data_IF_192826191784
#
_entry.id   IF_192826191784
#
_cell.length_a   1.000
_cell.length_b   1.000
_cell.length_c   1.000
_cell.angle_alpha   90.00
_cell.angle_beta   90.00
_cell.angle_gamma   90.00
#
_symmetry.space_group_name_H-M   'P 1'
#
loop_
_entity.id
_entity.type
_entity.pdbx_description
1 polymer ?
#
# COMPACT_ATOMS: atom_id res chain seq x y z
N UNK A 1 22.71 -21.50 29.91
CA UNK A 1 22.22 -19.66 28.94
C UNK A 1 23.24 -20.09 27.66
N UNK A 2 22.50 -20.59 26.54
CA UNK A 2 23.37 -20.38 25.17
C UNK A 2 23.27 -18.61 24.94
N UNK A 3 24.32 -18.69 24.34
CA UNK A 3 24.01 -17.33 23.40
C UNK A 3 23.14 -17.29 22.14
N UNK A 4 22.44 -16.69 21.23
CA UNK A 4 21.90 -17.14 19.81
C UNK A 4 22.54 -17.24 18.89
N UNK A 5 22.55 -17.82 18.05
CA UNK A 5 23.69 -17.90 16.79
C UNK A 5 23.96 -16.68 16.05
N UNK A 6 24.65 -16.41 15.91
CA UNK A 6 25.12 -15.60 15.03
C UNK A 6 24.74 -16.15 13.75
N UNK A 7 24.04 -15.48 12.57
CA UNK A 7 24.44 -15.61 11.38
C UNK A 7 24.96 -14.67 10.88
N UNK A 8 26.34 -14.59 11.07
CA UNK A 8 27.17 -13.98 9.68
C UNK A 8 27.60 -15.13 8.90
N UNK A 9 26.90 -15.03 7.55
CA UNK A 9 27.43 -15.56 6.27
C UNK A 9 28.96 -15.27 5.78
N UNK A 10 29.84 -16.25 6.43
CA UNK A 10 31.48 -15.74 6.00
C UNK A 10 31.02 -17.09 4.53
N UNK A 11 31.90 -15.77 3.76
CA UNK A 11 32.21 -16.39 2.35
C UNK A 11 33.42 -16.80 2.60
N UNK A 12 33.64 -17.97 2.13
CA UNK A 12 34.99 -18.73 2.29
C UNK A 12 35.73 -18.78 1.13
N UNK A 13 37.03 -17.85 1.28
CA UNK A 13 37.93 -17.72 0.67
C UNK A 13 39.36 -18.69 0.95
N UNK A 14 39.64 -19.78 -0.06
CA UNK A 14 41.00 -20.37 0.68
C UNK A 14 42.25 -19.77 1.20
N UNK A 15 42.79 -20.32 1.63
CA UNK A 15 43.49 -19.73 2.92
C UNK A 15 45.14 -19.53 2.43
N UNK A 16 45.57 -18.56 1.37
CA UNK A 16 46.76 -18.90 0.72
C UNK A 16 47.08 -16.93 0.30
N UNK A 17 45.90 -16.16 0.37
CA UNK A 17 45.61 -14.66 0.54
C UNK A 17 45.23 -14.09 1.98
N UNK A 18 45.42 -14.33 2.95
CA UNK A 18 45.12 -14.21 4.23
C UNK A 18 45.77 -13.32 5.24
N UNK A 19 46.80 -12.53 4.74
CA UNK A 19 47.95 -11.71 5.70
C UNK A 19 47.43 -9.97 4.88
N UNK A 20 47.10 -9.99 4.06
CA UNK A 20 46.75 -8.38 3.61
C UNK A 20 45.90 -7.68 3.08
N UNK A 21 44.98 -8.90 3.40
CA UNK A 21 43.47 -8.30 3.36
C UNK A 21 42.06 -8.11 4.69
N UNK A 22 43.01 -8.50 5.74
CA UNK A 22 42.75 -8.12 7.17
C UNK A 22 42.87 -6.74 7.66
N UNK A 23 42.96 -5.74 6.58
CA UNK A 23 42.28 -4.47 6.59
C UNK A 23 40.99 -3.97 5.91
N UNK A 24 40.00 -3.89 6.83
CA UNK A 24 38.52 -3.44 5.75
C UNK A 24 37.98 -4.20 5.26
N UNK A 25 37.39 -5.56 5.99
CA UNK A 25 36.20 -6.66 6.17
C UNK A 25 35.24 -5.43 7.03
N UNK A 26 34.61 -4.37 6.35
CA UNK A 26 33.19 -4.21 7.15
C UNK A 26 32.23 -4.99 7.10
N UNK A 27 32.66 -5.72 8.07
CA UNK A 27 30.89 -6.18 8.88
C UNK A 27 29.80 -5.53 8.56
N UNK A 28 29.19 -5.35 8.12
CA UNK A 28 27.90 -5.14 8.16
C UNK A 28 26.94 -5.72 8.76
N UNK A 29 26.64 -5.84 10.50
CA UNK A 29 25.73 -6.43 11.39
C UNK A 29 24.36 -5.48 10.77
N UNK A 30 23.47 -6.36 10.84
CA UNK A 30 22.35 -6.35 10.49
C UNK A 30 21.07 -6.88 11.41
N UNK A 31 20.25 -6.24 11.80
CA UNK A 31 18.89 -6.72 12.39
C UNK A 31 17.67 -7.62 11.75
N UNK A 32 17.36 -8.04 11.69
CA UNK A 32 16.41 -9.11 11.36
C UNK A 32 15.29 -8.29 11.71
N UNK A 33 14.11 -7.79 10.81
CA UNK A 33 13.01 -7.39 11.14
C UNK A 33 11.90 -8.74 10.78
N UNK A 34 11.03 -9.25 11.37
CA UNK A 34 9.66 -10.44 11.03
C UNK A 34 8.86 -9.69 10.80
N UNK A 35 7.82 -10.25 9.99
CA UNK A 35 6.54 -9.48 9.38
C UNK A 35 5.41 -10.45 9.29
N UNK A 36 4.40 -10.42 9.45
CA UNK A 36 3.26 -11.31 9.32
C UNK A 36 2.21 -10.20 8.27
N UNK A 37 1.32 -11.05 7.56
CA UNK A 37 0.12 -10.52 6.98
C UNK A 37 -1.25 -9.81 8.00
N UNK A 38 -1.65 -9.00 7.76
CA UNK A 38 -1.21 -7.94 6.60
C UNK A 38 -0.04 -6.87 6.98
N UNK A 39 0.34 -6.92 6.01
CA UNK A 39 1.85 -6.26 5.89
C UNK A 39 1.81 -4.95 5.97
N UNK A 40 2.76 -3.96 6.87
CA UNK A 40 2.71 -2.43 6.82
C UNK A 40 3.55 -2.01 5.59
N UNK A 41 2.92 -0.72 5.11
CA UNK A 41 4.30 -0.03 4.59
C UNK A 41 5.14 0.43 5.05
N UNK A 42 6.91 0.31 4.04
CA UNK A 42 7.42 1.02 4.93
C UNK A 42 8.17 1.89 4.43
N UNK A 43 8.80 2.99 4.89
CA UNK A 43 10.22 4.21 4.40
C UNK A 43 10.99 4.14 5.03
N UNK A 44 11.95 4.25 4.43
CA UNK A 44 13.83 4.40 4.28
C UNK A 44 14.63 5.28 3.24
N UNK A 45 15.01 6.10 4.43
CA UNK A 45 16.55 6.92 3.73
C UNK A 45 17.41 5.98 2.99
N UNK A 46 17.71 6.26 1.64
CA UNK A 46 18.60 5.93 0.70
C UNK A 46 19.40 6.86 0.17
N UNK A 47 20.60 7.43 0.75
CA UNK A 47 21.25 8.78 0.63
C UNK A 47 20.39 10.22 0.60
N UNK A 48 20.16 10.66 -0.75
CA UNK A 48 19.78 11.30 -0.41
C UNK A 48 17.87 11.56 -0.97
N UNK A 49 17.61 9.88 -0.90
CA UNK A 49 16.36 10.12 -1.51
C UNK A 49 15.45 9.15 -0.20
N UNK A 50 14.15 9.14 -0.16
CA UNK A 50 12.92 8.30 0.60
C UNK A 50 12.72 7.41 -0.34
N UNK A 51 12.59 5.81 0.14
CA UNK A 51 12.21 5.19 -0.63
C UNK A 51 10.86 4.26 0.55
N UNK A 52 9.55 5.06 -0.16
CA UNK A 52 8.70 3.95 0.24
C UNK A 52 8.25 2.45 -0.42
N UNK A 53 7.96 1.68 -0.15
CA UNK A 53 7.84 -0.04 -0.39
C UNK A 53 7.37 -0.72 0.39
N UNK A 54 7.06 -2.12 -0.20
CA UNK A 54 6.18 -2.60 0.29
C UNK A 54 6.56 -4.23 0.15
N UNK A 55 7.02 -4.62 1.77
CA UNK A 55 8.19 -5.60 2.22
C UNK A 55 7.36 -7.42 1.10
N UNK A 56 8.46 -7.46 0.34
CA UNK A 56 8.36 -9.01 -0.81
C UNK A 56 8.59 -10.10 0.02
N UNK A 57 8.81 -10.18 1.28
CA UNK A 57 9.62 -11.50 2.30
C UNK A 57 9.07 -10.70 3.57
N UNK A 58 8.68 -11.83 4.28
CA UNK A 58 8.86 -12.26 5.71
C UNK A 58 9.35 -11.64 6.90
N UNK A 59 10.46 -11.04 6.34
CA UNK A 59 11.36 -10.14 7.02
C UNK A 59 12.09 -9.43 6.12
N UNK A 60 12.59 -8.16 6.58
CA UNK A 60 13.74 -7.15 6.60
C UNK A 60 14.92 -6.84 7.03
N UNK A 61 15.86 -7.24 6.33
CA UNK A 61 17.09 -6.56 6.97
C UNK A 61 17.04 -5.15 7.39
N UNK A 62 17.47 -4.59 8.84
CA UNK A 62 18.15 -3.22 9.00
C UNK A 62 19.40 -3.19 9.43
N UNK A 63 20.30 -1.83 8.39
CA UNK A 63 21.98 -3.02 8.91
C UNK A 63 22.23 -1.92 10.69
N UNK A 64 22.91 -2.15 11.25
CA UNK A 64 23.17 -1.71 12.17
C UNK A 64 23.83 -0.41 12.19
N UNK A 65 22.91 0.79 13.05
CA UNK A 65 22.80 2.04 12.93
C UNK A 65 22.01 2.97 12.50
N UNK A 66 20.65 2.05 11.00
CA UNK A 66 19.87 2.65 10.53
C UNK A 66 19.02 2.51 11.25
N UNK A 67 17.93 3.49 10.87
CA UNK A 67 16.12 3.14 11.22
C UNK A 67 15.55 2.84 9.82
N UNK A 68 14.02 2.13 10.07
CA UNK A 68 13.37 2.28 8.97
C UNK A 68 11.52 2.42 9.97
N UNK A 69 11.17 3.33 8.96
CA UNK A 69 9.75 3.91 9.24
C UNK A 69 8.56 2.69 8.97
N UNK A 70 7.73 1.85 9.53
CA UNK A 70 6.38 1.08 9.13
C UNK A 70 5.20 2.19 9.75
N UNK A 71 4.36 2.35 8.34
CA UNK A 71 3.14 3.05 8.54
C UNK A 71 2.01 1.61 8.29
N UNK A 72 0.85 1.72 8.62
CA UNK A 72 -0.55 0.97 9.07
C UNK A 72 -1.58 1.80 9.24
N UNK A 73 -2.69 2.23 8.03
CA UNK A 73 -3.81 2.89 8.26
C UNK A 73 -4.71 2.39 9.57
N UNK A 74 -5.01 1.48 9.65
CA UNK A 74 -5.63 1.00 10.64
C UNK A 74 -5.34 0.14 12.18
N UNK A 75 -3.99 1.10 12.38
CA UNK A 75 -3.17 0.63 13.38
C UNK A 75 -2.05 -0.16 13.11
N UNK A 76 -0.77 -0.10 13.76
CA UNK A 76 0.29 -0.81 13.51
C UNK A 76 0.74 -1.69 15.00
N UNK A 77 0.69 -2.85 14.50
CA UNK A 77 0.80 -4.19 16.09
C UNK A 77 2.18 -5.04 15.97
N UNK A 78 2.70 -5.39 17.19
CA UNK A 78 3.74 -6.08 17.20
C UNK A 78 3.66 -7.22 18.36
N UNK A 79 4.01 -8.26 17.84
CA UNK A 79 4.28 -9.64 18.80
C UNK A 79 5.35 -9.67 19.24
N UNK A 80 6.15 -10.47 20.36
CA UNK A 80 7.12 -11.06 20.76
C UNK A 80 6.98 -12.67 20.70
N UNK A 81 7.90 -12.86 19.56
CA UNK A 81 7.50 -14.80 19.25
C UNK A 81 7.60 -15.12 20.15
N UNK A 82 8.56 -15.25 21.59
CA UNK A 82 9.05 -16.19 22.36
C UNK A 82 7.58 -16.59 23.88
N UNK A 83 7.09 -15.27 23.97
CA UNK A 83 5.92 -15.47 24.80
C UNK A 83 4.68 -15.43 25.32
N UNK A 84 3.93 -15.95 24.09
CA UNK A 84 2.82 -16.57 24.08
C UNK A 84 1.87 -15.12 24.49
N UNK A 85 1.99 -14.02 24.21
CA UNK A 85 1.48 -13.11 24.58
C UNK A 85 0.89 -11.97 23.09
N UNK A 86 -0.20 -11.36 23.88
CA UNK A 86 -1.50 -11.15 22.95
C UNK A 86 -0.61 -10.10 22.55
N UNK A 87 -1.11 -9.60 20.91
CA UNK A 87 -0.72 -8.73 19.90
C UNK A 87 -0.54 -7.47 20.83
N UNK A 88 0.34 -6.77 20.48
CA UNK A 88 0.27 -5.22 21.27
C UNK A 88 -0.08 -4.31 20.32
N UNK A 89 -0.94 -3.29 20.68
CA UNK A 89 -1.27 -1.96 19.70
C UNK A 89 -0.54 -0.89 19.50
N UNK A 90 0.58 -0.74 19.07
CA UNK A 90 1.40 0.86 19.00
C UNK A 90 0.16 1.95 19.02
N UNK A 91 0.68 3.08 19.85
CA UNK A 91 -0.11 4.24 19.86
C UNK A 91 -0.24 5.08 18.87
N UNK A 92 0.72 4.80 17.81
CA UNK A 92 0.17 5.53 16.14
C UNK A 92 0.79 4.37 15.65
N UNK A 93 -0.07 4.72 14.49
CA UNK A 93 -0.22 4.04 13.35
C UNK A 93 1.34 4.29 12.51
N UNK A 94 2.17 4.86 13.14
CA UNK A 94 3.76 4.91 12.89
C UNK A 94 4.51 4.59 13.89
N UNK A 95 5.60 3.71 13.38
CA UNK A 95 6.92 3.43 14.38
C UNK A 95 8.08 3.57 13.68
N UNK A 96 9.35 3.84 14.38
CA UNK A 96 10.76 3.96 13.52
C UNK A 96 11.02 2.46 14.23
N UNK A 97 11.78 1.47 13.67
CA UNK A 97 12.31 0.71 13.69
C UNK A 97 13.80 0.78 13.72
N UNK A 98 14.95 0.97 15.00
CA UNK A 98 16.11 1.26 14.64
C UNK A 98 17.00 -0.21 15.34
N UNK A 99 18.11 -0.25 14.21
CA UNK A 99 19.03 -1.47 14.85
C UNK A 99 20.05 -1.04 15.31
N UNK A 100 19.91 -0.61 16.26
CA UNK A 100 21.38 -0.31 17.15
C UNK A 100 22.68 -0.75 16.87
N UNK A 101 23.55 -0.15 17.43
CA UNK A 101 25.03 -0.71 17.30
C UNK A 101 25.43 -1.90 18.19
N UNK A 102 24.80 -2.75 18.73
CA UNK A 102 24.65 -3.98 19.47
C UNK A 102 23.58 -5.40 18.50
N UNK A 103 23.47 -4.51 17.38
CA UNK A 103 22.26 -5.28 16.89
C UNK A 103 20.91 -5.58 17.11
N UNK A 104 20.73 -4.78 18.41
CA UNK A 104 19.32 -5.23 18.58
C UNK A 104 18.19 -4.27 17.91
N UNK A 105 17.32 -4.74 17.71
CA UNK A 105 16.29 -3.91 17.10
C UNK A 105 15.13 -3.28 18.30
N UNK A 106 15.36 -1.82 18.10
CA UNK A 106 14.44 -1.33 19.00
C UNK A 106 13.49 -0.35 18.17
N UNK A 107 12.00 -0.33 18.91
CA UNK A 107 11.13 0.51 18.43
C UNK A 107 10.97 1.93 18.97
N UNK A 108 10.93 2.92 18.27
CA UNK A 108 10.55 4.37 18.32
C UNK A 108 9.52 4.73 19.47
N UNK A 109 9.83 5.14 20.58
CA UNK A 109 9.23 5.61 21.89
C UNK A 109 8.65 3.98 22.50
N UNK A 110 8.88 2.91 22.11
CA UNK A 110 8.42 1.47 23.43
C UNK A 110 9.59 0.94 23.65
N UNK A 111 9.49 1.24 25.39
CA UNK A 111 10.49 -0.09 26.16
C UNK A 111 10.38 -1.64 25.77
N UNK A 112 11.24 -2.15 25.02
CA UNK A 112 11.17 -3.29 24.97
C UNK A 112 12.46 -4.29 25.55
N UNK A 113 11.75 -4.64 26.95
CA UNK A 113 13.31 -5.87 27.42
C UNK A 113 13.89 -6.46 25.95
N UNK A 114 15.18 -6.13 26.42
CA UNK A 114 16.01 -6.90 25.25
C UNK A 114 16.16 -8.66 25.00
N UNK A 115 16.12 -8.83 23.85
CA UNK A 115 16.42 -10.31 23.38
C UNK A 115 15.29 -10.81 22.68
N UNK A 116 14.11 -10.36 22.26
CA UNK A 116 13.31 -11.14 21.60
C UNK A 116 12.96 -10.58 20.53
N UNK A 117 12.62 -11.59 19.60
CA UNK A 117 12.02 -11.51 18.11
C UNK A 117 11.02 -10.45 18.15
N UNK A 118 10.61 -9.48 17.41
CA UNK A 118 9.57 -8.96 17.05
C UNK A 118 9.16 -9.27 15.96
N UNK A 119 7.72 -9.60 15.61
CA UNK A 119 7.07 -9.33 14.53
C UNK A 119 6.29 -8.46 14.60
N UNK A 120 5.89 -7.91 13.05
CA UNK A 120 5.20 -6.28 13.06
C UNK A 120 4.17 -7.02 11.79
N UNK A 121 2.93 -6.69 12.31
CA UNK A 121 2.10 -6.64 10.72
C UNK A 121 0.96 -5.48 11.50
N UNK A 122 0.14 -4.95 10.51
CA UNK A 122 -0.90 -3.95 10.53
C UNK A 122 -2.31 -4.94 11.07
N UNK A 123 -3.12 -4.38 11.98
CA UNK A 123 -4.57 -4.60 12.30
C UNK A 123 -5.26 -4.80 11.37
N UNK A 124 -5.50 -4.19 10.39
CA UNK A 124 -6.72 -4.46 9.34
C UNK A 124 -6.02 -4.44 7.94
N UNK A 125 -6.25 -4.92 6.99
CA UNK A 125 -6.00 -5.43 5.47
C UNK A 125 -6.45 -3.69 4.85
N UNK A 126 -5.33 -3.53 4.25
CA UNK A 126 -5.20 -2.00 3.35
C UNK A 126 -4.51 -1.24 4.02
N UNK A 127 -3.14 -0.54 3.78
CA UNK A 127 -2.67 0.27 3.47
C UNK A 127 -2.48 2.05 3.69
N UNK A 128 -3.22 2.01 2.53
CA UNK A 128 -3.71 3.16 1.73
C UNK A 128 -5.27 3.85 2.42
N UNK A 129 -5.36 4.73 2.86
CA UNK A 129 -6.16 5.90 3.34
C UNK A 129 -7.07 6.97 2.20
N UNK A 130 -8.36 7.42 2.41
CA UNK A 130 -8.81 7.69 1.72
C UNK A 130 -8.61 9.34 2.39
N UNK A 131 -8.51 10.32 1.35
CA UNK A 131 -8.22 11.99 1.78
C UNK A 131 -8.86 13.07 0.73
N UNK A 132 -9.70 13.77 1.05
CA UNK A 132 -9.85 14.70 0.19
C UNK A 132 -8.33 15.25 -0.23
N UNK A 133 -8.47 15.46 -1.87
CA UNK A 133 -7.56 15.64 -2.57
C UNK A 133 -7.13 17.35 -2.35
N UNK A 134 -5.66 17.89 -1.85
CA UNK A 134 -5.65 19.34 -1.95
C UNK A 134 -5.61 20.29 -3.20
N UNK A 135 -5.72 19.19 -4.72
CA UNK A 135 -6.25 20.01 -5.90
C UNK A 135 -7.02 19.57 -6.37
N UNK A 136 -8.20 19.82 -6.98
CA UNK A 136 -9.16 19.49 -7.86
C UNK A 136 -8.48 18.80 -9.07
N UNK A 137 -9.34 17.87 -8.97
CA UNK A 137 -9.03 16.65 -10.24
C UNK A 137 -9.27 17.37 -11.65
N UNK A 138 -8.87 16.77 -13.04
CA UNK A 138 -8.73 17.99 -14.26
C UNK A 138 -9.67 17.09 -14.59
N UNK A 139 -10.55 18.25 -14.97
CA UNK A 139 -12.51 17.62 -15.62
C UNK A 139 -13.36 17.26 -14.34
N UNK A 140 -12.95 17.70 -13.07
CA UNK A 140 -14.13 17.11 -11.90
C UNK A 140 -14.23 18.64 -11.23
N UNK A 141 -13.96 20.05 -11.86
CA UNK A 141 -14.63 21.12 -11.29
C UNK A 141 -16.45 21.78 -11.02
N UNK A 142 -16.88 20.51 -10.94
CA UNK A 142 -18.10 20.45 -10.48
C UNK A 142 -18.63 19.24 -9.61
N UNK A 143 -17.47 18.69 -9.25
CA UNK A 143 -17.50 17.00 -8.14
C UNK A 143 -16.34 17.60 -6.93
N UNK A 144 -16.47 16.29 -6.15
CA UNK A 144 -15.99 16.03 -5.10
C UNK A 144 -14.54 15.22 -5.27
N UNK A 145 -13.06 16.05 -5.33
CA UNK A 145 -12.08 15.32 -5.91
C UNK A 145 -11.43 14.40 -4.62
N UNK A 146 -11.47 13.31 -4.19
CA UNK A 146 -10.71 12.61 -3.50
C UNK A 146 -9.29 12.06 -3.88
N UNK A 147 -8.53 11.35 -3.08
CA UNK A 147 -7.03 10.67 -3.41
C UNK A 147 -6.99 9.56 -2.25
N UNK A 148 -6.23 8.41 -2.70
CA UNK A 148 -6.36 7.51 -1.44
C UNK A 148 -4.42 7.35 -1.91
N UNK A 149 -4.25 7.29 -0.48
CA UNK A 149 -2.58 7.95 -0.28
C UNK A 149 -2.76 7.11 1.16
N UNK A 150 -1.16 7.47 1.29
CA UNK A 150 -0.57 7.61 2.79
C UNK A 150 0.56 9.02 2.64
N UNK A 151 0.39 9.66 3.98
CA UNK A 151 0.94 10.78 4.17
C UNK A 151 2.20 10.46 4.76
N UNK A 152 3.27 10.76 3.73
CA UNK A 152 4.53 10.70 4.05
C UNK A 152 5.44 11.67 5.12
N UNK A 153 6.00 11.93 6.49
CA UNK A 153 5.97 12.92 7.27
C UNK A 153 7.21 14.13 6.80
N UNK A 154 7.32 15.13 6.63
CA UNK A 154 7.90 15.82 5.66
C UNK A 154 8.45 15.70 4.41
N UNK A 155 7.71 14.99 3.65
CA UNK A 155 7.99 14.82 1.75
C UNK A 155 6.30 14.26 1.24
N UNK A 156 6.44 14.24 0.06
CA UNK A 156 5.56 14.75 -1.23
C UNK A 156 5.01 13.17 -0.59
N UNK A 157 3.21 13.23 -0.15
CA UNK A 157 2.47 11.69 0.17
C UNK A 157 2.52 11.08 -1.26
N UNK A 158 2.65 9.47 -0.89
CA UNK A 158 2.32 8.42 -2.13
C UNK A 158 0.65 8.31 -2.57
N UNK A 159 0.43 8.68 -3.60
CA UNK A 159 -0.94 8.53 -3.52
C UNK A 159 -1.17 7.51 -4.92
N UNK A 160 -2.27 6.38 -4.84
CA UNK A 160 -2.41 5.33 -5.46
C UNK A 160 -3.22 5.41 -6.94
N UNK A 161 -4.45 6.19 -6.47
CA UNK A 161 -5.48 6.86 -7.31
C UNK A 161 -6.02 8.19 -6.68
N UNK A 162 -6.85 9.12 -7.80
CA UNK A 162 -7.37 10.12 -7.64
C UNK A 162 -9.25 9.63 -8.10
N UNK A 163 -9.98 10.20 -7.16
CA UNK A 163 -11.22 9.82 -7.29
C UNK A 163 -12.16 10.81 -7.57
N UNK A 164 -12.89 11.17 -9.09
CA UNK A 164 -13.66 12.32 -8.92
C UNK A 164 -15.17 11.75 -8.79
N UNK A 165 -16.07 12.57 -7.68
CA UNK A 165 -17.06 11.59 -7.31
C UNK A 165 -18.14 12.78 -7.23
N UNK A 166 -19.53 12.74 -7.54
CA UNK A 166 -20.62 13.15 -7.52
C UNK A 166 -21.41 12.57 -6.10
N UNK A 167 -21.21 13.72 -4.92
CA UNK A 167 -21.98 13.31 -3.95
C UNK A 167 -23.27 13.61 -4.02
N UNK A 168 -23.84 14.27 -4.43
CA UNK A 168 -24.98 14.71 -4.94
C UNK A 168 -26.07 13.52 -5.57
N UNK A 169 -25.45 12.69 -6.57
CA UNK A 169 -26.08 11.58 -7.71
C UNK A 169 -25.07 10.14 -6.89
N UNK A 170 -24.25 10.54 -5.58
CA UNK A 170 -23.75 9.01 -5.57
C UNK A 170 -22.90 8.25 -6.38
N UNK A 171 -22.53 8.83 -7.83
CA UNK A 171 -22.02 8.84 -8.85
C UNK A 171 -20.74 9.01 -8.99
N UNK A 172 -19.90 7.50 -9.28
CA UNK A 172 -18.73 7.55 -9.93
C UNK A 172 -18.52 8.42 -10.97
N UNK A 173 -17.28 9.38 -11.18
CA UNK A 173 -17.56 10.14 -12.77
C UNK A 173 -16.07 9.75 -13.69
N UNK A 174 -14.99 9.38 -12.23
CA UNK A 174 -13.87 8.79 -13.03
C UNK A 174 -13.22 8.30 -11.99
N UNK A 175 -12.02 7.89 -12.19
CA UNK A 175 -11.06 7.34 -11.55
C UNK A 175 -9.36 7.56 -11.78
N UNK A 176 -8.80 7.89 -11.78
CA UNK A 176 -7.42 8.54 -12.16
C UNK A 176 -6.51 7.25 -11.50
N UNK A 177 -5.74 6.24 -12.19
CA UNK A 177 -4.98 5.27 -11.44
C UNK A 177 -3.68 5.68 -11.57
N UNK A 178 -2.58 5.61 -11.10
CA UNK A 178 -1.33 5.92 -11.26
C UNK A 178 -0.49 4.82 -10.89
N UNK A 179 -0.39 3.96 -12.58
CA UNK A 179 0.48 2.80 -12.85
C UNK A 179 2.03 3.45 -12.74
N UNK A 180 2.71 2.30 -11.65
CA UNK A 180 3.72 2.69 -11.74
C UNK A 180 4.72 1.10 -11.91
N UNK A 181 6.06 0.70 -12.40
CA UNK A 181 6.41 0.08 -13.06
C UNK A 181 6.51 -0.99 -11.02
N UNK A 182 6.34 -2.49 -11.69
CA UNK A 182 6.03 -3.38 -10.71
C UNK A 182 7.66 -3.52 -10.17
N UNK A 183 8.36 -2.80 -9.55
CA UNK A 183 9.02 -2.84 -8.73
C UNK A 183 8.37 -2.14 -7.28
N UNK A 184 7.77 -3.46 -6.16
CA UNK A 184 7.39 -2.86 -5.45
C UNK A 184 8.02 -1.91 -4.32
N UNK A 185 8.97 -0.93 -4.86
CA UNK A 185 9.54 0.38 -4.05
C UNK A 185 9.39 1.44 -5.04
N UNK A 186 9.16 1.95 -4.43
CA UNK A 186 8.64 3.70 -4.68
C UNK A 186 10.21 4.27 -4.34
N UNK A 187 10.61 4.71 -5.30
CA UNK A 187 11.79 6.08 -5.32
C UNK A 187 11.29 7.34 -5.43
N UNK A 188 10.83 7.95 -3.70
CA UNK A 188 10.49 9.13 -3.88
C UNK A 188 11.32 10.34 -4.15
N UNK A 189 12.03 10.97 -5.45
CA UNK A 189 13.08 11.75 -6.24
C UNK A 189 12.08 12.95 -5.66
N UNK A 190 12.45 13.64 -5.19
CA UNK A 190 12.38 15.33 -4.59
C UNK A 190 12.71 16.12 -6.27
N UNK A 191 12.99 15.56 -6.79
CA UNK A 191 13.22 16.26 -8.04
C UNK A 191 13.13 15.70 -9.13
N UNK A 192 11.31 15.04 -9.14
CA UNK A 192 11.12 14.28 -10.23
C UNK A 192 10.13 15.59 -10.52
N UNK A 193 10.20 15.99 -11.81
CA UNK A 193 9.44 16.90 -12.36
C UNK A 193 8.03 17.00 -12.22
N UNK A 194 7.11 18.29 -12.42
CA UNK A 194 5.69 18.65 -11.65
C UNK A 194 4.65 17.85 -12.52
N UNK A 195 5.21 17.22 -13.47
CA UNK A 195 4.40 16.29 -14.96
C UNK A 195 3.32 15.05 -14.56
N UNK A 196 3.48 14.96 -13.39
CA UNK A 196 2.60 13.37 -13.09
C UNK A 196 1.95 14.34 -12.08
N UNK A 197 0.39 14.15 -12.24
CA UNK A 197 -0.45 14.91 -11.67
C UNK A 197 0.03 15.44 -10.01
N UNK A 198 -0.41 16.81 -9.61
CA UNK A 198 0.15 17.00 -8.26
C UNK A 198 -1.22 16.65 -7.23
N UNK A 199 -1.70 15.44 -7.10
CA UNK A 199 -2.68 14.78 -6.27
C UNK A 199 -1.73 14.94 -4.85
N UNK A 200 -2.41 15.66 -3.84
CA UNK A 200 -1.43 15.66 -2.58
C UNK A 200 -2.88 15.53 -1.60
N UNK A 201 -2.33 14.98 -0.28
CA UNK A 201 -3.45 14.50 0.66
C UNK A 201 -3.91 15.61 1.65
N UNK A 202 -4.88 15.61 1.42
CA UNK A 202 -5.39 17.29 2.58
C UNK A 202 -6.02 16.74 3.43
N UNK A 203 -7.18 16.24 3.90
CA UNK A 203 -8.13 15.29 4.78
C UNK A 203 -8.21 14.62 4.54
N UNK A 204 -7.41 13.68 6.21
CA UNK A 204 -8.26 12.40 5.91
C UNK A 204 -10.40 12.45 6.05
N UNK A 205 -10.97 11.44 4.74
CA UNK A 205 -11.70 11.05 5.04
C UNK A 205 -12.43 9.79 5.58
N UNK A 206 -12.90 9.86 6.44
CA UNK A 206 -13.54 8.43 7.54
C UNK A 206 -14.75 7.78 7.43
N UNK A 207 -15.19 6.34 6.92
CA UNK A 207 -16.89 6.32 7.13
C UNK A 207 -17.77 6.88 6.40
N UNK A 208 -17.11 7.39 4.82
CA UNK A 208 -17.90 7.37 4.03
C UNK A 208 -19.44 6.79 3.96
N UNK A 209 -19.44 5.63 3.68
CA UNK A 209 -20.61 4.28 3.70
C UNK A 209 -21.32 4.41 5.25
N UNK A 210 -20.54 4.97 5.93
CA UNK A 210 -21.53 5.67 7.26
C UNK A 210 -23.04 6.64 6.95
N UNK A 211 -22.35 7.38 6.26
CA UNK A 211 -23.17 8.99 5.84
C UNK A 211 -23.75 8.56 4.34
N UNK A 212 -23.28 7.46 3.57
CA UNK A 212 -23.79 7.72 1.92
C UNK A 212 -24.26 6.36 1.45
N UNK A 213 -25.58 6.03 0.98
CA UNK A 213 -26.05 4.84 0.79
C UNK A 213 -25.52 4.05 -0.71
N UNK A 214 -24.16 4.00 -0.40
CA UNK A 214 -23.34 3.56 -1.80
C UNK A 214 -24.38 1.78 -2.04
N UNK A 215 -24.24 1.99 -3.53
CA UNK A 215 -25.03 0.63 -4.26
C UNK A 215 -24.06 -0.88 -4.19
N UNK A 216 -24.12 -1.67 -3.73
CA UNK A 216 -23.51 -3.12 -3.36
C UNK A 216 -23.75 -3.74 -4.76
N UNK A 217 -22.96 -4.53 -5.27
CA UNK A 217 -23.88 -5.67 -6.26
C UNK A 217 -24.55 -6.51 -5.68
N UNK A 218 -24.62 -6.90 -4.29
CA UNK A 218 -25.71 -7.85 -4.00
C UNK A 218 -27.30 -6.76 -3.80
N UNK A 219 -27.19 -5.61 -3.84
CA UNK A 219 -27.92 -5.17 -3.63
C UNK A 219 -28.82 -4.29 -5.07
N UNK A 220 -27.68 -4.60 -5.92
CA UNK A 220 -28.08 -4.32 -7.15
C UNK A 220 -28.53 -6.00 -8.05
N UNK A 221 -28.18 -6.52 -7.72
CA UNK A 221 -28.88 -7.51 -8.14
C UNK A 221 -29.82 -8.14 -7.49
N UNK A 222 -30.09 -7.99 -6.39
CA UNK A 222 -31.89 -8.24 -5.70
C UNK A 222 -32.58 -7.68 -5.78
N UNK A 223 -32.19 -5.73 -6.24
CA UNK A 223 -33.13 -5.03 -6.95
C UNK A 223 -33.44 -5.53 -8.57
N UNK A 224 -32.66 -5.85 -9.11
CA UNK A 224 -32.60 -6.34 -10.21
C UNK A 224 -33.01 -7.64 -10.68
N UNK A 225 -33.44 -8.69 -9.73
CA UNK A 225 -34.38 -9.98 -9.66
C UNK A 225 -35.57 -9.96 -9.53
N UNK A 226 -35.44 -8.46 -8.50
CA UNK A 226 -36.84 -8.18 -8.24
C UNK A 226 -37.86 -7.63 -9.63
N UNK A 227 -37.08 -6.59 -10.32
CA UNK A 227 -38.18 -6.32 -10.91
C UNK A 227 -38.16 -7.33 -12.69
N UNK A 228 -37.13 -8.25 -12.93
CA UNK A 228 -36.97 -9.31 -13.56
C UNK A 228 -38.09 -9.90 -13.46
N UNK A 229 -38.72 -10.17 -11.66
CA UNK A 229 -40.33 -10.78 -12.10
C UNK A 229 -41.27 -10.06 -12.26
N UNK A 230 -40.95 -8.68 -12.44
CA UNK A 230 -42.37 -7.77 -12.55
C UNK A 230 -42.16 -7.06 -13.62
N UNK A 231 -41.95 -7.20 -14.59
CA UNK A 231 -41.72 -6.48 -15.77
C UNK A 231 -40.58 -7.11 -16.92
N UNK A 232 -40.99 -7.80 -18.50
CA UNK A 232 -40.13 -8.17 -19.24
C UNK A 232 -39.59 -6.94 -19.92
N UNK A 233 -38.11 -6.61 -19.16
CA UNK A 233 -37.46 -5.69 -19.41
C UNK A 233 -35.95 -5.98 -20.46
N UNK A 234 -36.03 -6.18 -21.40
CA UNK A 234 -35.01 -7.08 -22.12
C UNK A 234 -33.91 -5.77 -22.44
N UNK A 235 -33.70 -5.03 -22.27
CA UNK A 235 -33.09 -3.75 -22.50
C UNK A 235 -32.09 -3.22 -20.97
N UNK A 236 -32.43 -3.91 -20.07
CA UNK A 236 -31.61 -3.25 -18.28
C UNK A 236 -30.56 -4.84 -18.80
N UNK A 237 -30.45 -5.71 -19.46
CA UNK A 237 -29.72 -6.80 -19.44
C UNK A 237 -28.30 -6.71 -19.85
N UNK A 238 -28.37 -5.72 -20.27
CA UNK A 238 -26.47 -5.22 -20.66
C UNK A 238 -25.65 -5.28 -19.72
N UNK A 239 -25.98 -4.51 -18.78
CA UNK A 239 -25.50 -3.93 -17.60
C UNK A 239 -25.10 -4.58 -16.13
N UNK A 240 -24.57 -4.20 -15.73
CA UNK A 240 -23.84 -4.83 -14.24
C UNK A 240 -23.39 -4.22 -13.80
N UNK A 241 -23.41 -3.76 -12.37
CA UNK A 241 -22.31 -3.26 -11.50
C UNK A 241 -21.82 -4.14 -10.39
N UNK A 242 -20.16 -3.81 -10.95
CA UNK A 242 -19.17 -4.65 -10.31
C UNK A 242 -18.17 -3.55 -10.29
N UNK A 243 -16.76 -3.40 -9.59
CA UNK A 243 -15.88 -2.47 -9.92
C UNK A 243 -14.82 -2.41 -10.86
N UNK A 244 -14.46 -1.10 -10.85
CA UNK A 244 -13.48 -1.09 -12.21
C UNK A 244 -11.50 -2.04 -11.41
N UNK A 245 -11.64 -1.72 -10.46
CA UNK A 245 -10.77 -2.84 -9.95
C UNK A 245 -10.81 -3.97 -10.19
N UNK A 246 -10.15 -4.66 -11.69
CA UNK A 246 -10.47 -6.32 -11.86
C UNK A 246 -8.94 -6.86 -11.25
N UNK A 247 -8.06 -5.74 -10.98
CA UNK A 247 -6.47 -6.81 -11.02
C UNK A 247 -6.72 -7.10 -9.40
N UNK A 248 -6.39 -7.91 -8.99
CA UNK A 248 -6.07 -8.76 -7.53
C UNK A 248 -5.42 -8.41 -6.65
N UNK A 249 -3.93 -7.03 -7.11
CA UNK A 249 -3.08 -6.56 -6.41
C UNK A 249 -3.85 -5.13 -6.34
N UNK A 250 -4.60 -4.27 -6.70
CA UNK A 250 -5.25 -3.23 -6.86
C UNK A 250 -6.71 -3.69 -6.00
N UNK A 251 -7.14 -4.53 -6.17
CA UNK A 251 -8.36 -4.80 -5.25
C UNK A 251 -7.93 -5.11 -4.28
N UNK A 252 -7.09 -6.18 -3.06
CA UNK A 252 -6.09 -6.33 -1.89
C UNK A 252 -5.97 -4.72 -1.21
N UNK A 253 -5.06 -3.69 -2.55
CA UNK A 253 -4.53 -2.64 -1.50
C UNK A 253 -5.48 -2.01 -1.68
N UNK A 254 -6.75 -1.73 -2.44
CA UNK A 254 -7.97 -0.61 -2.28
C UNK A 254 -9.10 -1.29 -1.66
N UNK A 255 -8.99 -2.53 -1.92
CA UNK A 255 -10.26 -3.13 -0.79
C UNK A 255 -11.62 -2.12 0.17
N UNK A 256 -10.22 -1.49 0.85
CA UNK A 256 -10.90 -0.93 2.15
C UNK A 256 -12.02 0.73 1.62
N UNK A 257 -11.78 0.78 0.63
CA UNK A 257 -13.07 1.71 -0.27
C UNK A 257 -13.36 1.15 -1.50
N UNK A 258 -13.18 -0.25 -2.01
CA UNK A 258 -13.81 -0.69 -2.68
C UNK A 258 -15.14 -0.25 -3.62
N UNK A 259 -15.67 -0.11 -2.57
CA UNK A 259 -17.56 0.64 -2.95
C UNK A 259 -17.58 2.27 -3.25
N UNK A 260 -16.33 2.76 -3.66
CA UNK A 260 -16.32 3.45 -4.47
C UNK A 260 -15.94 3.59 -5.97
N UNK A 261 -15.60 2.63 -6.16
CA UNK A 261 -14.65 1.91 -7.70
C UNK A 261 -15.85 1.09 -8.10
N UNK A 262 -17.43 0.81 -7.87
CA UNK A 262 -18.48 0.66 -8.38
C UNK A 262 -18.83 1.42 -9.18
N UNK A 263 -19.29 0.45 -10.82
CA UNK A 263 -19.85 1.35 -11.80
C UNK A 263 -20.68 0.44 -12.20
N UNK A 264 -21.84 1.30 -13.26
CA UNK A 264 -22.45 0.40 -13.99
C UNK A 264 -22.15 0.32 -15.14
N UNK A 265 -21.53 -0.95 -16.24
CA UNK A 265 -21.05 -1.02 -16.92
C UNK A 265 -21.79 -2.00 -18.39
N UNK A 266 -21.29 -1.78 -19.02
CA UNK A 266 -21.91 -3.08 -20.31
C UNK A 266 -20.96 -4.01 -20.30
N UNK A 267 -21.87 -5.52 -19.67
CA UNK A 267 -21.33 -6.30 -19.35
C UNK A 267 -20.00 -7.26 -20.50
N UNK A 268 -20.55 -7.42 -21.32
CA UNK A 268 -19.52 -6.97 -22.92
C UNK A 268 -17.96 -6.54 -23.10
N UNK A 269 -18.63 -4.99 -22.32
CA UNK A 269 -17.02 -4.65 -22.11
C UNK A 269 -16.10 -5.31 -20.72
N UNK A 270 -16.73 -5.51 -19.75
CA UNK A 270 -16.35 -6.02 -18.88
C UNK A 270 -15.34 -6.97 -18.98
N UNK A 271 -16.27 -8.31 -19.23
CA UNK A 271 -15.32 -9.80 -19.46
C UNK A 271 -14.57 -10.04 -20.73
N UNK A 272 -14.54 -9.22 -21.73
CA UNK A 272 -13.36 -9.42 -22.35
C UNK A 272 -12.70 -8.01 -22.90
N UNK A 273 -12.98 -6.52 -23.23
CA UNK A 273 -12.28 -6.39 -24.04
C UNK A 273 -11.37 -5.06 -22.45
N UNK A 274 -11.84 -5.02 -20.96
CA UNK A 274 -10.93 -4.19 -20.50
C UNK A 274 -9.79 -4.84 -19.48
N UNK A 275 -10.55 -6.16 -19.19
CA UNK A 275 -9.73 -7.01 -19.15
C UNK A 275 -8.18 -6.81 -19.56
N UNK A 276 -8.56 -7.73 -20.79
CA UNK A 276 -7.24 -7.55 -21.93
C UNK A 276 -6.57 -5.91 -22.28
N UNK A 277 -7.48 -5.11 -21.89
CA UNK A 277 -6.54 -3.56 -22.04
C UNK A 277 -5.89 -3.47 -20.59
N UNK A 278 -6.59 -3.79 -19.74
CA UNK A 278 -5.50 -3.87 -18.40
C UNK A 278 -4.51 -4.29 -18.18
N UNK A 279 -4.57 -5.84 -18.77
CA UNK A 279 -3.36 -6.87 -18.78
C UNK A 279 -2.01 -6.69 -19.55
N UNK A 280 -2.64 -5.93 -20.76
CA UNK A 280 -1.77 -5.36 -21.79
C UNK A 280 -1.28 -4.07 -21.19
N UNK A 281 -1.51 -3.26 -20.76
CA UNK A 281 -1.41 -1.77 -19.51
C UNK A 281 0.02 -2.55 -19.04
N UNK A 282 -0.45 -3.54 -18.05
CA UNK A 282 0.36 -3.78 -17.05
C UNK A 282 1.75 -4.60 -17.34
N UNK A 283 1.88 -4.96 -19.15
CA UNK A 283 2.97 -5.62 -19.06
C UNK A 283 3.85 -4.54 -19.67
N UNK A 284 3.05 -3.25 -20.38
CA UNK A 284 3.73 -2.17 -21.07
C UNK A 284 4.11 -1.28 -19.47
N UNK A 285 3.70 -1.31 -18.55
CA UNK A 285 3.85 -0.34 -17.35
C UNK A 285 5.01 -0.95 -16.70
N UNK A 286 5.60 -2.26 -16.88
CA UNK A 286 6.53 -2.88 -16.60
C UNK A 286 7.88 -2.22 -17.06
N UNK A 287 7.95 -1.39 -18.34
CA UNK A 287 8.88 -1.10 -19.35
C UNK A 287 8.90 0.75 -19.01
N UNK A 288 7.67 1.05 -18.59
CA UNK A 288 7.46 2.39 -18.51
C UNK A 288 6.38 2.77 -18.08
N UNK A 289 6.33 4.48 -17.05
CA UNK A 289 5.28 4.51 -16.39
C UNK A 289 4.50 5.35 -17.12
N UNK A 290 2.75 5.01 -16.74
CA UNK A 290 1.93 5.73 -17.41
C UNK A 290 0.89 6.53 -16.51
N UNK A 291 -0.02 7.48 -17.31
CA UNK A 291 -1.28 7.64 -16.24
C UNK A 291 -2.12 7.50 -16.92
N UNK A 292 -3.58 6.43 -16.17
CA UNK A 292 -4.84 6.21 -16.75
C UNK A 292 -5.65 6.60 -16.77
N UNK A 293 -6.65 7.15 -16.95
CA UNK A 293 -7.97 7.83 -16.69
C UNK A 293 -8.92 6.79 -17.40
N UNK A 294 -9.91 6.40 -15.99
CA UNK A 294 -10.62 5.47 -16.29
C UNK A 294 -12.07 5.81 -16.02
N UNK A 295 -12.93 6.19 -16.86
CA UNK A 295 -13.98 6.55 -16.83
C UNK A 295 -15.18 5.67 -16.84
#
# INVERSE_FOLDING_TARGET
IFPSTLKCKMLKISFVYFLVILARSEFACSCELSLKHPLPLFTKQLGSRKVVFEPQTSSINVLAGESITAYCSGGLVYEKKYDGNEPIFLAKNTADFICDANNVLKIGGVHISNNREIIIFCASQGTYDLYESKKTLPNCEKYMSYAIGVPIDGEKSEVKAGVCFDLDNFTLKYIHFITEPVTDRIVIDEKKKANELSLDLNQKVGGLTDYFPFMSVQKFNATRNELLRSRNLFDIFDFDLDSLLQDESQQTKLNSYAYLFNTLWWRQLRQQNWRHFLEALNERTRVTKYLVYMG
#
